data_IF_700984435966
#
_entry.id   IF_700984435966
#
_cell.length_a   1.000
_cell.length_b   1.000
_cell.length_c   1.000
_cell.angle_alpha   90.00
_cell.angle_beta   90.00
_cell.angle_gamma   90.00
#
_symmetry.space_group_name_H-M   'P 1'
#
loop_
_entity.id
_entity.type
_entity.pdbx_description
1 polymer ?
#
# COMPACT_ATOMS: atom_id res chain seq x y z
N UNK A 1 -34.42 -5.75 -12.63
CA UNK A 1 -33.33 -5.10 -13.17
C UNK A 1 -32.47 -4.75 -12.54
N UNK A 2 -30.71 -4.97 -12.12
CA UNK A 2 -29.81 -4.33 -11.42
C UNK A 2 -29.72 -3.21 -11.40
N UNK A 3 -29.61 -2.11 -10.90
CA UNK A 3 -29.76 -0.62 -10.82
C UNK A 3 -28.35 -0.38 -11.08
N UNK A 4 -27.33 -1.28 -10.44
CA UNK A 4 -25.95 -1.22 -10.48
C UNK A 4 -25.46 -1.90 -12.00
N UNK A 5 -26.21 -2.98 -12.01
CA UNK A 5 -25.56 -3.40 -13.88
C UNK A 5 -25.96 -2.17 -14.66
N UNK A 6 -27.48 -1.29 -14.48
CA UNK A 6 -27.77 -0.29 -15.77
C UNK A 6 -26.78 0.71 -15.54
N UNK A 7 -26.01 1.19 -14.63
CA UNK A 7 -24.72 2.50 -14.20
C UNK A 7 -23.63 1.77 -14.39
N UNK A 8 -23.53 0.70 -14.59
CA UNK A 8 -21.84 0.10 -14.76
C UNK A 8 -22.12 0.04 -16.84
N UNK A 9 -22.98 -0.31 -17.08
CA UNK A 9 -23.20 -0.42 -18.80
C UNK A 9 -23.48 1.26 -19.14
N UNK A 10 -23.71 1.87 -19.04
CA UNK A 10 -23.90 3.79 -19.39
C UNK A 10 -22.47 4.11 -18.92
N UNK A 11 -21.54 3.96 -17.97
CA UNK A 11 -19.89 4.09 -17.85
C UNK A 11 -19.70 3.69 -19.00
N UNK A 12 -19.01 2.41 -19.06
CA UNK A 12 -18.75 1.61 -20.15
C UNK A 12 -18.69 2.32 -21.65
N UNK A 13 -20.03 2.45 -22.00
CA UNK A 13 -20.34 3.19 -23.03
C UNK A 13 -19.68 4.08 -23.39
N UNK A 14 -19.85 5.13 -22.34
CA UNK A 14 -19.40 7.13 -22.15
C UNK A 14 -17.72 6.69 -22.25
N UNK A 15 -16.79 5.84 -21.69
CA UNK A 15 -15.91 5.61 -21.47
C UNK A 15 -15.47 5.54 -23.19
N UNK A 16 -16.21 4.04 -23.60
CA UNK A 16 -15.71 3.86 -25.02
C UNK A 16 -16.03 4.87 -26.25
N UNK A 17 -16.76 5.71 -25.98
CA UNK A 17 -17.26 6.83 -27.15
C UNK A 17 -16.11 8.20 -26.98
N UNK A 18 -15.78 8.09 -25.79
CA UNK A 18 -15.00 9.21 -25.64
C UNK A 18 -13.94 9.79 -25.85
N UNK A 19 -13.48 10.91 -26.94
CA UNK A 19 -12.19 11.55 -27.76
C UNK A 19 -11.44 12.16 -26.53
N UNK A 20 -12.42 13.08 -25.36
CA UNK A 20 -11.29 13.94 -24.50
C UNK A 20 -10.09 13.05 -23.61
N UNK A 21 -9.15 13.04 -23.85
CA UNK A 21 -7.98 12.75 -23.18
C UNK A 21 -8.12 12.96 -21.73
N UNK A 22 -8.49 14.41 -21.53
CA UNK A 22 -8.56 15.22 -20.29
C UNK A 22 -9.39 14.08 -19.40
N UNK A 23 -10.68 14.51 -19.85
CA UNK A 23 -11.83 13.86 -19.36
C UNK A 23 -11.51 12.35 -19.02
N UNK A 24 -11.06 11.33 -19.52
CA UNK A 24 -10.27 10.09 -19.43
C UNK A 24 -9.46 10.02 -18.33
N UNK A 25 -8.20 11.15 -18.25
CA UNK A 25 -7.59 10.94 -17.45
C UNK A 25 -8.06 11.30 -16.32
N UNK A 26 -9.13 12.38 -16.11
CA UNK A 26 -9.90 12.40 -15.17
C UNK A 26 -10.33 11.60 -14.24
N UNK A 27 -11.23 10.30 -14.79
CA UNK A 27 -11.96 9.56 -14.41
C UNK A 27 -11.37 8.07 -13.66
N UNK A 28 -9.84 8.30 -14.25
CA UNK A 28 -8.76 7.35 -14.53
C UNK A 28 -9.00 7.26 -13.10
N UNK A 29 -8.05 8.76 -12.58
CA UNK A 29 -7.45 9.17 -11.45
C UNK A 29 -8.60 8.98 -10.45
N UNK A 30 -9.86 9.26 -10.29
CA UNK A 30 -10.81 9.19 -9.73
C UNK A 30 -11.27 7.51 -9.61
N UNK A 31 -11.23 6.65 -10.37
CA UNK A 31 -11.27 5.36 -10.07
C UNK A 31 -9.73 4.67 -9.48
N UNK A 32 -8.76 5.03 -9.79
CA UNK A 32 -7.46 4.84 -9.08
C UNK A 32 -7.56 5.23 -7.87
N UNK A 33 -8.23 6.23 -7.08
CA UNK A 33 -8.54 6.71 -5.52
C UNK A 33 -9.39 5.89 -5.05
N UNK A 34 -10.31 5.93 -5.55
CA UNK A 34 -11.40 4.85 -5.01
C UNK A 34 -11.14 3.53 -4.77
N UNK A 35 -10.42 2.96 -5.52
CA UNK A 35 -10.08 1.79 -5.39
C UNK A 35 -8.46 1.21 -4.64
N UNK A 36 -7.63 2.45 -4.06
CA UNK A 36 -6.91 2.52 -2.92
C UNK A 36 -7.54 2.31 -1.60
N UNK A 37 -6.68 0.87 -1.09
CA UNK A 37 -7.28 0.86 0.39
C UNK A 37 -6.97 2.24 0.93
N UNK A 38 -7.89 2.22 2.13
CA UNK A 38 -7.17 3.79 2.69
C UNK A 38 -6.00 3.42 3.77
N UNK A 39 -5.97 2.05 3.94
CA UNK A 39 -4.20 2.34 4.49
C UNK A 39 -3.27 1.33 3.51
N UNK A 40 -3.45 1.36 2.72
CA UNK A 40 -2.27 0.48 1.21
C UNK A 40 -0.74 1.01 2.11
N UNK A 41 -0.11 0.00 2.22
CA UNK A 41 1.90 0.00 2.41
C UNK A 41 2.27 0.96 1.10
N UNK A 42 3.05 1.90 1.21
CA UNK A 42 3.59 2.57 0.26
C UNK A 42 4.74 1.11 -0.07
N UNK A 43 5.11 1.44 -1.43
CA UNK A 43 6.02 0.17 -1.76
C UNK A 43 7.71 -0.04 -0.82
N UNK A 44 7.81 1.13 -0.32
CA UNK A 44 9.09 1.14 0.23
C UNK A 44 8.68 0.58 2.06
N UNK A 45 7.07 0.64 2.80
CA UNK A 45 6.81 -0.34 3.44
C UNK A 45 6.50 -1.75 3.65
N UNK A 46 6.25 -1.73 2.04
CA UNK A 46 6.47 -3.50 1.74
C UNK A 46 7.51 -4.12 1.52
N UNK A 47 8.48 -3.13 1.03
CA UNK A 47 9.83 -4.22 0.80
C UNK A 47 10.43 -4.31 2.17
N UNK A 48 10.25 -2.91 3.39
CA UNK A 48 10.76 -3.24 4.47
C UNK A 48 10.42 -3.87 5.08
N UNK A 49 9.49 -4.34 4.92
CA UNK A 49 8.04 -5.97 5.72
C UNK A 49 8.73 -6.86 4.95
N UNK A 50 9.00 -7.27 3.84
CA UNK A 50 9.30 -8.46 3.18
C UNK A 50 11.07 -8.84 3.31
N UNK A 51 12.17 -7.71 3.57
CA UNK A 51 13.33 -7.38 4.23
C UNK A 51 13.55 -8.23 5.57
N UNK A 52 12.74 -7.73 6.47
CA UNK A 52 12.44 -8.04 7.86
C UNK A 52 11.84 -9.27 7.93
N UNK A 53 11.21 -10.07 7.62
CA UNK A 53 10.72 -11.05 7.18
C UNK A 53 11.91 -12.42 7.14
N UNK A 54 12.62 -12.08 6.06
CA UNK A 54 13.85 -12.67 5.40
C UNK A 54 14.90 -12.65 6.78
N UNK A 55 15.33 -11.45 6.82
CA UNK A 55 16.36 -11.21 8.06
C UNK A 55 15.65 -12.41 9.60
N UNK A 56 14.92 -12.14 9.82
CA UNK A 56 14.23 -13.30 10.70
C UNK A 56 14.41 -14.61 10.58
N UNK A 57 13.76 -15.16 9.31
CA UNK A 57 14.03 -16.70 8.71
C UNK A 57 15.78 -16.56 8.53
N UNK A 58 16.74 -15.92 8.50
CA UNK A 58 17.59 -16.25 8.76
C UNK A 58 18.61 -15.83 9.56
N UNK A 59 17.82 -15.79 10.77
CA UNK A 59 18.24 -15.52 12.54
C UNK A 59 19.14 -14.00 12.28
N UNK A 60 18.84 -13.10 11.56
CA UNK A 60 19.76 -11.59 11.44
C UNK A 60 18.39 -10.67 12.05
N UNK A 61 18.26 -11.32 13.48
CA UNK A 61 17.45 -9.91 14.26
C UNK A 61 18.29 -10.43 15.74
N UNK A 62 17.53 -9.32 16.93
CA UNK A 62 17.89 -9.45 18.13
C UNK A 62 16.68 -9.63 18.91
N UNK A 63 16.77 -10.17 19.63
CA UNK A 63 15.66 -10.35 20.75
C UNK A 63 15.49 -9.14 21.65
N UNK A 64 14.04 -8.68 21.95
CA UNK A 64 13.83 -7.60 23.07
C UNK A 64 15.15 -7.20 23.95
N UNK A 65 15.11 -8.32 24.72
CA UNK A 65 15.64 -8.98 26.14
C UNK A 65 17.13 -8.05 25.67
N UNK A 66 17.67 -8.97 24.59
CA UNK A 66 19.11 -8.60 24.26
C UNK A 66 19.49 -7.31 23.62
N UNK A 67 18.76 -6.44 23.18
CA UNK A 67 18.36 -4.68 23.01
C UNK A 67 18.04 -3.88 24.30
N UNK A 68 17.30 -4.63 24.96
CA UNK A 68 17.41 -3.20 26.33
C UNK A 68 18.91 -3.77 27.39
N UNK A 69 19.58 -4.88 27.44
CA UNK A 69 20.29 -5.21 27.84
C UNK A 69 21.46 -4.32 27.25
N UNK A 70 21.72 -4.41 26.18
CA UNK A 70 22.67 -3.76 25.65
C UNK A 70 22.80 -1.75 25.81
N UNK A 71 21.37 -1.89 25.82
CA UNK A 71 21.21 -0.12 26.14
C UNK A 71 21.54 -0.13 26.99
N UNK A 72 21.14 -0.68 28.38
CA UNK A 72 21.44 -1.01 29.64
C UNK A 72 23.00 0.03 29.94
N UNK A 73 23.94 -1.20 29.57
CA UNK A 73 24.94 -1.52 29.68
C UNK A 73 25.82 -0.06 29.06
N UNK A 74 25.31 0.32 27.86
CA UNK A 74 26.02 1.73 27.61
C UNK A 74 25.58 2.74 28.45
N UNK A 75 24.51 2.90 28.63
CA UNK A 75 24.15 4.07 29.46
C UNK A 75 25.29 4.07 30.59
N UNK A 76 25.38 2.53 31.32
CA UNK A 76 26.45 2.66 32.40
C UNK A 76 27.63 3.33 32.32
N UNK A 77 28.28 3.19 30.90
CA UNK A 77 29.33 3.41 30.33
C UNK A 77 29.74 4.82 30.25
N UNK A 78 28.39 5.93 30.48
CA UNK A 78 28.95 7.16 30.06
C UNK A 78 28.60 8.07 31.52
#
# INVERSE_FOLDING_TARGET
MDLTAQIKKNLISRIKDSKDLNFLNALQTIFDSSEQELYALSNDQKKAIENSRMEIKNGDFHKNEEVISEMREWLKKK
#
